data_IF_247657565766
#
_entry.id   IF_247657565766
#
_cell.length_a   1.000
_cell.length_b   1.000
_cell.length_c   1.000
_cell.angle_alpha   90.00
_cell.angle_beta   90.00
_cell.angle_gamma   90.00
#
_symmetry.space_group_name_H-M   'P 1'
#
loop_
_entity.id
_entity.type
_entity.pdbx_description
1 polymer ?
#
# COMPACT_ATOMS: atom_id res chain seq x y z
N UNK A 1 -54.93 4.70 16.01
CA UNK A 1 -54.47 4.25 14.43
C UNK A 1 -54.03 5.49 14.50
N UNK A 2 -52.74 5.67 14.36
CA UNK A 2 -51.42 6.20 13.94
C UNK A 2 -50.17 5.77 13.40
N UNK A 3 -49.67 6.13 12.80
CA UNK A 3 -48.37 6.15 11.85
C UNK A 3 -48.15 5.42 10.72
N UNK A 4 -48.07 5.71 9.53
CA UNK A 4 -47.78 5.49 8.52
C UNK A 4 -46.14 5.81 8.88
N UNK A 5 -44.97 5.25 8.02
CA UNK A 5 -43.95 5.74 7.26
C UNK A 5 -43.06 4.61 6.43
N UNK A 6 -42.77 4.58 5.23
CA UNK A 6 -42.33 3.48 4.71
C UNK A 6 -40.63 3.35 5.08
N UNK A 7 -39.95 2.22 4.82
CA UNK A 7 -38.60 2.23 4.96
C UNK A 7 -38.03 1.06 3.74
N UNK A 8 -38.25 1.78 2.26
CA UNK A 8 -37.85 0.96 1.41
C UNK A 8 -35.89 1.68 1.41
N UNK A 9 -35.26 0.80 2.45
CA UNK A 9 -33.65 0.86 2.63
C UNK A 9 -33.19 0.04 1.42
N UNK A 10 -32.83 1.07 0.21
CA UNK A 10 -32.05 0.13 -0.70
C UNK A 10 -30.87 0.33 -0.32
N UNK A 11 -30.09 -0.71 -0.08
CA UNK A 11 -28.60 -0.67 0.36
C UNK A 11 -28.04 -0.33 -0.59
N UNK A 12 -26.64 0.07 -0.79
CA UNK A 12 -25.83 0.29 -1.39
C UNK A 12 -25.73 -0.81 -2.56
N UNK A 13 -25.80 -0.53 -4.00
CA UNK A 13 -25.57 -2.31 -4.38
C UNK A 13 -24.41 -2.52 -4.58
N UNK A 14 -24.13 -4.05 -4.49
CA UNK A 14 -23.15 -4.60 -4.17
C UNK A 14 -23.04 -4.77 -5.61
N UNK A 15 -21.98 -3.80 -6.73
CA UNK A 15 -20.84 -4.59 -7.67
C UNK A 15 -20.08 -5.32 -7.40
N UNK A 16 -20.08 -6.46 -7.66
CA UNK A 16 -19.54 -7.41 -7.25
C UNK A 16 -17.82 -7.34 -7.97
N UNK A 17 -16.53 -7.06 -7.02
CA UNK A 17 -15.33 -6.76 -6.82
C UNK A 17 -14.94 -7.67 -8.39
N UNK A 18 -14.69 -6.76 -9.25
CA UNK A 18 -13.81 -7.51 -10.55
C UNK A 18 -12.90 -8.38 -10.04
N UNK A 19 -12.31 -8.42 -8.63
CA UNK A 19 -10.89 -9.48 -8.39
C UNK A 19 -11.19 -10.15 -6.97
N UNK A 20 -10.42 -10.94 -6.53
CA UNK A 20 -9.97 -12.22 -5.51
C UNK A 20 -9.10 -11.34 -5.08
N UNK A 21 -8.89 -12.25 -4.00
CA UNK A 21 -7.41 -12.20 -2.99
C UNK A 21 -6.65 -13.04 -3.53
N UNK A 22 -5.40 -12.98 -3.47
CA UNK A 22 -4.70 -14.46 -4.25
C UNK A 22 -3.37 -13.93 -2.79
N UNK A 23 -2.53 -15.04 -2.83
CA UNK A 23 -1.45 -15.30 -1.62
C UNK A 23 -0.55 -16.01 -2.44
N UNK A 24 0.74 -15.58 -1.87
CA UNK A 24 2.47 -15.98 -2.28
C UNK A 24 3.03 -16.23 -0.95
N UNK A 25 4.90 -16.51 -1.33
CA UNK A 25 5.24 -16.07 -0.03
C UNK A 25 5.87 -14.63 0.03
N UNK A 26 5.79 -14.04 -1.10
CA UNK A 26 6.02 -12.80 -0.88
C UNK A 26 4.90 -11.64 -0.54
N UNK A 27 3.61 -12.29 -0.14
CA UNK A 27 2.35 -11.12 0.47
C UNK A 27 1.14 -11.91 -0.56
N UNK A 28 0.10 -10.61 -0.56
CA UNK A 28 -0.67 -10.61 -0.73
C UNK A 28 -0.95 -10.03 -2.16
N UNK A 29 -2.08 -10.61 -3.07
CA UNK A 29 -2.23 -9.85 -4.76
C UNK A 29 -3.46 -9.99 -4.92
N UNK A 30 -3.56 -9.14 -5.95
CA UNK A 30 -5.11 -9.04 -6.50
C UNK A 30 -4.99 -10.03 -7.52
N UNK A 31 -6.44 -10.56 -7.79
CA UNK A 31 -6.62 -11.44 -9.32
C UNK A 31 -7.62 -11.59 -9.68
N UNK A 32 -7.71 -11.40 -10.82
CA UNK A 32 -8.64 -11.59 -11.56
C UNK A 32 -9.79 -11.85 -11.44
N UNK A 33 -11.34 -11.76 -10.82
CA UNK A 33 -12.01 -13.03 -10.59
C UNK A 33 -12.83 -13.82 -11.53
N UNK A 34 -12.35 -13.96 -12.60
CA UNK A 34 -12.74 -14.82 -13.54
C UNK A 34 -11.40 -15.92 -13.81
N UNK A 35 -10.10 -15.50 -13.48
CA UNK A 35 -9.41 -16.42 -13.60
C UNK A 35 -9.26 -17.50 -12.03
N UNK A 36 -9.70 -16.64 -10.90
CA UNK A 36 -10.07 -17.17 -9.82
C UNK A 36 -11.04 -18.21 -9.97
N UNK A 37 -12.32 -18.04 -10.08
CA UNK A 37 -13.11 -18.31 -10.03
C UNK A 37 -13.35 -19.69 -11.09
N UNK A 38 -12.48 -19.85 -12.60
CA UNK A 38 -11.89 -20.79 -13.14
C UNK A 38 -10.90 -21.76 -12.78
N UNK A 39 -10.22 -21.21 -11.53
CA UNK A 39 -8.61 -21.85 -10.60
C UNK A 39 -9.08 -22.54 -9.41
N UNK A 40 -10.57 -21.93 -8.66
CA UNK A 40 -11.56 -22.24 -7.75
C UNK A 40 -11.98 -24.20 -8.75
N UNK A 41 -12.43 -23.83 -9.94
CA UNK A 41 -13.50 -24.94 -10.21
C UNK A 41 -12.57 -25.81 -10.52
N UNK A 42 -11.58 -25.64 -10.57
CA UNK A 42 -10.62 -26.76 -11.87
C UNK A 42 -9.64 -27.81 -10.80
N UNK A 43 -9.04 -27.12 -9.38
CA UNK A 43 -9.05 -27.43 -8.29
C UNK A 43 -9.27 -27.61 -7.47
N UNK A 44 -9.48 -28.86 -6.37
CA UNK A 44 -10.19 -28.58 -4.94
C UNK A 44 -8.85 -27.65 -4.00
N UNK A 45 -7.54 -28.78 -4.08
CA UNK A 45 -6.92 -28.07 -2.81
C UNK A 45 -5.94 -27.06 -2.84
N UNK A 46 -5.58 -26.59 -4.04
CA UNK A 46 -4.74 -25.54 -4.30
C UNK A 46 -4.97 -24.74 -6.02
N UNK A 47 -5.94 -23.53 -5.65
CA UNK A 47 -6.53 -23.12 -6.78
C UNK A 47 -5.54 -22.20 -6.71
N UNK A 48 -4.64 -22.38 -7.96
CA UNK A 48 -3.57 -21.46 -8.29
C UNK A 48 -3.72 -20.83 -9.76
N UNK A 49 -2.83 -19.89 -9.59
CA UNK A 49 -3.60 -18.52 -10.96
C UNK A 49 -2.21 -17.43 -11.20
N UNK A 50 -2.55 -16.70 -12.45
CA UNK A 50 -1.88 -15.63 -12.59
C UNK A 50 -2.70 -14.11 -11.45
N UNK A 51 -1.67 -13.71 -10.61
CA UNK A 51 -2.32 -12.21 -10.14
C UNK A 51 -2.43 -10.98 -11.26
N UNK A 52 -2.70 -9.99 -11.09
CA UNK A 52 -2.75 -8.90 -11.47
C UNK A 52 -1.21 -8.01 -12.17
N UNK A 53 -0.45 -8.74 -11.16
CA UNK A 53 1.56 -8.09 -11.74
C UNK A 53 2.01 -9.45 -12.39
N UNK A 54 1.28 -10.71 -12.92
CA UNK A 54 1.85 -11.67 -13.55
C UNK A 54 2.21 -13.20 -12.45
N UNK A 55 2.45 -12.26 -10.92
CA UNK A 55 2.78 -13.25 -10.38
C UNK A 55 1.94 -14.59 -10.48
N UNK A 56 2.29 -15.59 -9.49
CA UNK A 56 1.60 -17.05 -9.66
C UNK A 56 1.49 -16.92 -7.83
N UNK A 57 0.10 -17.04 -8.00
CA UNK A 57 -0.69 -17.22 -6.37
C UNK A 57 -1.90 -18.43 -6.41
N UNK A 58 -1.52 -18.56 -5.13
CA UNK A 58 -2.90 -19.86 -4.66
C UNK A 58 -4.00 -18.52 -4.08
N UNK A 59 -5.18 -18.79 -4.78
CA UNK A 59 -6.53 -17.91 -4.88
C UNK A 59 -7.40 -18.13 -3.02
N UNK A 60 -7.14 -17.70 -2.34
CA UNK A 60 -7.69 -17.29 -0.52
C UNK A 60 -9.24 -17.26 -1.02
N UNK A 61 -9.75 -18.30 -1.34
CA UNK A 61 -11.13 -18.56 -1.73
C UNK A 61 -11.95 -18.08 -0.47
N UNK A 62 -11.41 -18.10 1.09
CA UNK A 62 -12.59 -18.45 2.05
C UNK A 62 -12.56 -16.77 2.42
N UNK A 63 -11.07 -15.91 1.83
CA UNK A 63 -11.76 -14.42 1.72
C UNK A 63 -12.25 -13.69 0.94
N UNK A 64 -12.64 -14.31 0.00
CA UNK A 64 -13.97 -13.74 -1.19
C UNK A 64 -13.25 -12.96 -1.87
N UNK A 65 -14.09 -11.81 -2.20
CA UNK A 65 -13.43 -10.82 -2.99
C UNK A 65 -12.61 -9.22 -2.71
N UNK A 66 -11.46 -9.10 -3.76
CA UNK A 66 -10.71 -7.51 -3.25
C UNK A 66 -11.78 -6.90 -2.81
N UNK A 67 -11.36 -5.83 -2.00
CA UNK A 67 -10.98 -4.88 -1.85
C UNK A 67 -10.19 -4.00 -0.57
N UNK A 68 -9.79 -2.75 -1.11
CA UNK A 68 -8.82 -2.02 -0.20
C UNK A 68 -8.85 -2.08 1.10
N UNK A 69 -10.10 -2.25 1.69
CA UNK A 69 -10.61 -2.20 2.97
C UNK A 69 -10.73 -3.64 3.49
N UNK A 70 -10.25 -4.61 2.96
CA UNK A 70 -10.78 -5.77 3.35
C UNK A 70 -10.31 -6.54 4.27
N UNK A 71 -10.93 -6.58 5.91
CA UNK A 71 -10.26 -7.09 7.22
C UNK A 71 -9.38 -7.53 7.39
N UNK A 72 -8.97 -8.79 6.30
CA UNK A 72 -8.26 -9.67 6.25
C UNK A 72 -6.96 -8.83 5.81
N UNK A 73 -7.23 -7.83 5.11
CA UNK A 73 -5.82 -7.31 4.47
C UNK A 73 -5.42 -5.73 5.50
N UNK A 74 -4.91 -6.55 6.54
CA UNK A 74 -4.53 -5.24 7.92
C UNK A 74 -3.10 -4.38 7.44
N UNK A 75 -3.34 -3.72 7.97
CA UNK A 75 -1.97 -2.75 7.43
C UNK A 75 -0.83 -2.52 7.15
N UNK A 76 -0.16 -4.19 8.07
CA UNK A 76 1.08 -4.59 7.84
C UNK A 76 1.30 -5.91 6.64
N UNK A 77 -0.26 -5.99 6.42
CA UNK A 77 0.52 -6.85 4.72
C UNK A 77 0.96 -6.67 3.65
N UNK A 78 2.11 -7.27 3.39
CA UNK A 78 2.62 -6.52 1.83
C UNK A 78 1.62 -7.26 1.13
N UNK A 79 1.09 -6.10 0.57
CA UNK A 79 0.42 -6.01 -0.37
C UNK A 79 1.01 -5.38 -2.01
N UNK A 80 1.05 -6.09 -2.70
CA UNK A 80 1.58 -6.17 -3.78
C UNK A 80 1.30 -4.88 -4.49
N UNK A 81 2.21 -4.00 -4.72
CA UNK A 81 1.79 -2.33 -5.39
C UNK A 81 1.52 -2.54 -6.96
N UNK A 82 1.89 -3.34 -7.47
CA UNK A 82 1.21 -3.58 -8.83
C UNK A 82 -0.21 -3.80 -8.75
N UNK A 83 -0.47 -4.68 -8.20
CA UNK A 83 -1.82 -5.56 -8.41
C UNK A 83 -2.77 -4.64 -7.43
N UNK A 84 -2.39 -3.77 -6.45
CA UNK A 84 -3.11 -2.47 -5.90
C UNK A 84 -3.32 -1.38 -7.13
N UNK A 85 -2.37 -0.73 -7.71
CA UNK A 85 -2.52 -0.06 -8.51
C UNK A 85 -3.61 -0.45 -10.51
N UNK A 86 -3.14 -1.63 -10.26
CA UNK A 86 -4.19 -2.46 -11.76
C UNK A 86 -5.68 -2.34 -11.09
N UNK A 87 -5.89 -2.78 -9.80
CA UNK A 87 -7.04 -2.99 -9.21
C UNK A 87 -7.75 -1.27 -9.01
N UNK A 88 -7.16 -0.54 -8.62
CA UNK A 88 -7.60 0.91 -8.27
C UNK A 88 -7.65 1.22 -10.02
N UNK A 89 -7.34 1.44 -10.79
CA UNK A 89 -7.12 1.65 -12.35
C UNK A 89 -8.41 1.27 -12.93
N UNK A 90 -8.66 -0.07 -12.99
CA UNK A 90 -9.38 -0.63 -13.05
C UNK A 90 -11.01 -0.81 -12.71
N UNK A 91 -10.80 -0.23 -11.33
CA UNK A 91 -12.40 0.03 -10.95
C UNK A 91 -12.42 1.22 -10.34
N UNK A 92 -11.54 2.58 -10.98
CA UNK A 92 -11.74 3.59 -11.19
C UNK A 92 -11.29 4.50 -9.27
N UNK A 93 -10.78 3.48 -8.69
CA UNK A 93 -10.47 3.76 -7.17
C UNK A 93 -9.06 4.97 -6.53
N UNK A 94 -8.88 5.18 -8.07
CA UNK A 94 -6.95 5.95 -7.75
C UNK A 94 -7.10 6.70 -6.71
N UNK A 95 -8.24 7.26 -6.42
CA UNK A 95 -8.39 8.48 -4.91
C UNK A 95 -8.49 7.68 -3.86
N UNK A 96 -8.78 6.70 -3.69
CA UNK A 96 -8.85 5.76 -2.54
C UNK A 96 -7.70 5.09 -1.82
N UNK A 97 -6.65 5.15 -3.50
CA UNK A 97 -5.11 4.68 -3.15
C UNK A 97 -4.07 6.02 -2.91
N UNK A 98 -4.55 7.04 -3.46
CA UNK A 98 -4.13 7.93 -3.04
C UNK A 98 -4.07 8.51 -1.55
N UNK A 99 -5.09 8.47 -0.87
CA UNK A 99 -5.64 8.55 0.49
C UNK A 99 -4.78 7.82 1.49
N UNK A 100 -4.96 6.11 1.19
CA UNK A 100 -4.39 5.10 1.57
C UNK A 100 -2.61 5.26 2.08
N UNK A 101 -2.18 6.20 0.97
CA UNK A 101 -0.48 6.71 0.90
C UNK A 101 -0.38 7.86 2.17
N UNK A 102 -1.43 8.54 2.85
CA UNK A 102 -1.56 9.70 3.65
C UNK A 102 -0.75 9.58 4.84
N UNK A 103 0.30 9.81 5.82
CA UNK A 103 0.33 9.41 7.14
C UNK A 103 -0.50 9.54 7.48
N UNK A 104 -0.99 8.83 8.96
CA UNK A 104 -1.88 9.08 9.81
C UNK A 104 -1.81 9.27 11.01
N UNK A 105 -1.94 10.18 12.02
CA UNK A 105 -2.00 10.06 12.99
C UNK A 105 -0.60 9.96 14.18
N UNK A 106 0.11 9.41 14.40
CA UNK A 106 1.13 9.21 15.51
C UNK A 106 2.13 9.81 14.54
N UNK A 107 2.22 8.55 12.88
CA UNK A 107 3.25 8.38 12.19
C UNK A 107 3.41 9.72 11.57
N UNK A 108 2.22 10.63 11.15
CA UNK A 108 2.14 11.98 10.70
C UNK A 108 2.52 12.74 11.44
N UNK A 109 2.76 12.72 12.97
CA UNK A 109 3.28 13.87 13.96
C UNK A 109 4.90 13.54 13.81
N UNK A 110 4.98 12.61 13.75
CA UNK A 110 6.73 12.16 13.43
C UNK A 110 7.32 12.51 12.38
N UNK A 111 6.49 12.31 10.90
CA UNK A 111 6.99 12.60 9.90
C UNK A 111 6.91 14.10 9.69
N UNK A 112 6.47 14.91 10.28
CA UNK A 112 6.59 16.36 10.20
C UNK A 112 7.94 16.68 10.34
N UNK A 113 8.08 15.96 12.13
CA UNK A 113 9.27 16.73 12.42
C UNK A 113 10.62 15.82 11.27
N UNK A 114 10.69 15.21 10.53
CA UNK A 114 12.21 14.14 10.07
C UNK A 114 11.87 14.46 8.42
N UNK A 115 10.67 15.29 7.97
CA UNK A 115 10.62 15.14 6.63
C UNK A 115 10.30 16.71 6.29
N UNK A 116 11.03 17.43 5.62
CA UNK A 116 10.40 18.78 4.96
C UNK A 116 9.09 18.19 4.04
N UNK A 117 8.57 17.54 3.55
CA UNK A 117 7.42 17.01 3.27
C UNK A 117 6.87 15.43 3.11
N UNK A 118 6.13 15.13 4.32
CA UNK A 118 5.70 14.06 4.81
C UNK A 118 4.78 13.47 4.05
N UNK A 119 3.94 14.70 3.08
CA UNK A 119 3.15 14.06 1.73
C UNK A 119 3.39 13.78 0.34
N UNK A 120 5.05 13.70 0.74
CA UNK A 120 5.78 13.74 -1.10
C UNK A 120 5.50 12.49 -1.92
N UNK A 121 4.74 11.44 -1.17
CA UNK A 121 4.64 10.03 -1.98
C UNK A 121 2.95 10.45 -2.60
N UNK A 122 2.32 10.65 -1.48
CA UNK A 122 0.89 11.28 -2.58
C UNK A 122 1.04 12.04 -3.32
N UNK A 123 1.67 12.96 -3.32
CA UNK A 123 2.23 14.30 -4.28
C UNK A 123 2.67 13.47 -5.36
N UNK A 124 3.74 12.57 -4.94
CA UNK A 124 4.57 12.16 -6.71
C UNK A 124 3.12 11.48 -6.98
N UNK A 125 2.51 10.36 -6.42
CA UNK A 125 1.42 9.88 -7.76
C UNK A 125 0.71 10.25 -8.08
N UNK A 126 -0.32 11.65 -7.55
CA UNK A 126 -0.75 12.20 -8.23
C UNK A 126 -0.13 12.94 -9.51
N UNK A 127 0.92 14.24 -9.05
CA UNK A 127 1.44 14.28 -10.29
C UNK A 127 1.84 12.98 -11.49
N UNK A 128 1.94 11.44 -11.34
CA UNK A 128 2.19 10.72 -12.15
C UNK A 128 1.52 9.98 -12.67
N UNK A 129 0.28 10.48 -12.01
CA UNK A 129 -1.20 10.25 -12.84
C UNK A 129 -2.03 11.44 -13.65
N UNK A 130 -1.32 12.82 -13.18
CA UNK A 130 -1.45 13.89 -13.90
C UNK A 130 -1.12 13.71 -15.17
N UNK A 131 0.08 13.55 -15.48
CA UNK A 131 1.12 13.61 -16.29
C UNK A 131 1.41 12.47 -17.47
N UNK A 132 0.77 11.15 -16.93
CA UNK A 132 0.92 10.02 -17.67
C UNK A 132 -0.58 9.59 -18.29
N UNK A 133 -1.44 10.03 -17.51
CA UNK A 133 -3.12 9.99 -17.56
C UNK A 133 -3.65 8.69 -17.53
N UNK A 134 -4.76 8.14 -18.03
CA UNK A 134 -5.48 7.00 -17.19
C UNK A 134 -6.12 6.40 -18.34
N UNK A 135 -5.60 6.31 -19.74
CA UNK A 135 -5.65 6.10 -21.45
C UNK A 135 -5.24 4.25 -20.89
N UNK A 136 -6.33 3.52 -21.89
CA UNK A 136 -5.87 2.38 -21.61
C UNK A 136 -4.25 1.54 -22.08
N UNK A 137 -4.30 2.54 -23.38
CA UNK A 137 -2.45 2.20 -23.72
C UNK A 137 -1.40 2.78 -22.84
N UNK A 138 -1.54 3.58 -21.77
CA UNK A 138 -0.57 3.90 -20.95
C UNK A 138 -0.74 2.93 -19.94
N UNK A 139 -1.28 2.54 -19.37
CA UNK A 139 -2.31 1.68 -18.35
C UNK A 139 -1.00 1.15 -17.98
N UNK A 140 -0.37 0.16 -18.67
CA UNK A 140 1.34 -1.13 -18.16
C UNK A 140 2.14 0.14 -17.20
N UNK A 141 2.56 1.38 -17.82
CA UNK A 141 3.20 2.24 -18.00
C UNK A 141 3.31 3.14 -16.67
N UNK A 142 1.75 3.56 -16.31
CA UNK A 142 1.32 4.53 -15.33
C UNK A 142 1.48 3.40 -14.05
N UNK A 143 1.19 2.19 -14.10
CA UNK A 143 0.99 1.11 -13.11
C UNK A 143 2.98 1.32 -12.64
N UNK A 144 3.19 0.50 -13.82
CA UNK A 144 4.91 0.21 -12.96
C UNK A 144 5.35 1.56 -12.47
N UNK A 145 5.14 2.98 -13.24
CA UNK A 145 5.68 3.98 -12.16
C UNK A 145 5.47 3.96 -10.72
N UNK A 146 4.01 4.11 -10.91
CA UNK A 146 2.95 4.05 -9.61
C UNK A 146 3.60 2.84 -8.52
N UNK A 147 3.70 2.11 -8.98
CA UNK A 147 4.17 0.72 -8.36
C UNK A 147 5.29 0.65 -7.74
N UNK A 148 5.97 1.30 -8.72
CA UNK A 148 7.52 1.54 -8.21
C UNK A 148 8.04 2.91 -7.12
N UNK A 149 7.19 3.57 -7.33
CA UNK A 149 7.21 4.76 -6.41
C UNK A 149 6.67 4.52 -5.18
N UNK A 150 5.75 3.57 -5.07
CA UNK A 150 4.81 3.52 -3.67
C UNK A 150 5.60 1.94 -3.27
N UNK A 151 6.41 1.45 -3.74
CA UNK A 151 7.60 0.41 -2.73
C UNK A 151 8.54 1.42 -1.79
N UNK A 152 8.76 2.58 -2.27
CA UNK A 152 9.97 3.82 -1.69
C UNK A 152 9.24 4.24 -0.93
N UNK A 153 7.90 4.34 -0.18
CA UNK A 153 7.13 4.54 0.75
C UNK A 153 7.71 4.60 1.89
N UNK A 154 8.26 5.92 2.73
CA UNK A 154 8.68 6.21 3.64
C UNK A 154 7.70 5.83 4.48
N UNK A 155 8.77 4.72 6.18
CA UNK A 155 8.70 4.13 6.85
C UNK A 155 9.13 4.53 8.27
N UNK A 156 8.22 4.64 9.57
CA UNK A 156 8.90 5.09 11.14
C UNK A 156 9.31 3.77 11.34
N UNK A 157 10.81 3.53 11.35
CA UNK A 157 11.56 2.65 12.71
C UNK A 157 11.32 3.51 13.74
N UNK A 158 10.93 2.50 14.56
CA UNK A 158 10.36 2.64 16.04
C UNK A 158 12.21 1.85 16.61
N UNK A 159 12.52 2.55 17.52
CA UNK A 159 13.70 2.03 18.66
C UNK A 159 12.96 0.05 19.28
N UNK A 160 13.78 -0.68 19.20
CA UNK A 160 13.18 -2.11 20.01
C UNK A 160 12.52 -1.75 20.97
N UNK A 161 12.76 -1.40 21.96
CA UNK A 161 12.30 -1.33 23.35
C UNK A 161 10.87 -0.18 22.95
N UNK A 162 10.66 0.78 21.75
CA UNK A 162 9.65 0.74 21.45
C UNK A 162 8.88 -0.01 20.82
N UNK A 163 9.31 -1.19 20.03
CA UNK A 163 8.53 -2.12 19.16
C UNK A 163 7.68 -3.25 20.67
N UNK A 164 8.04 -3.26 21.33
CA UNK A 164 7.88 -4.48 22.69
C UNK A 164 7.07 -3.78 23.63
N UNK A 165 6.72 -2.62 23.61
CA UNK A 165 5.77 -1.87 24.57
C UNK A 165 6.64 -1.55 26.10
N UNK A 166 8.17 -2.21 26.25
CA UNK A 166 9.16 -2.08 27.39
C UNK A 166 9.81 -0.53 27.31
N UNK A 167 9.12 0.19 26.45
CA UNK A 167 9.61 1.73 26.90
C UNK A 167 9.05 2.31 27.82
N UNK A 168 9.27 3.13 28.19
CA UNK A 168 8.95 3.70 29.72
C UNK A 168 8.46 5.36 29.21
N UNK A 169 8.04 5.41 28.29
CA UNK A 169 7.17 6.56 27.42
C UNK A 169 5.86 6.26 27.06
N UNK A 170 4.75 7.41 27.72
CA UNK A 170 3.42 7.58 28.07
C UNK A 170 2.66 7.04 26.84
N UNK A 171 3.22 7.42 25.63
CA UNK A 171 2.94 7.14 24.40
C UNK A 171 4.64 6.81 24.12
N UNK A 172 4.98 5.66 22.84
CA UNK A 172 5.93 5.60 22.20
C UNK A 172 5.92 6.33 20.72
N UNK A 173 6.40 7.79 21.05
CA UNK A 173 5.68 8.83 20.37
C UNK A 173 6.79 8.92 18.77
N UNK A 174 7.80 7.79 19.23
CA UNK A 174 9.13 7.95 17.74
C UNK A 174 9.61 9.31 17.65
N UNK A 175 10.00 9.92 18.83
CA UNK A 175 10.79 11.63 18.55
C UNK A 175 12.56 10.76 18.59
N UNK A 176 12.82 9.51 18.54
CA UNK A 176 14.09 9.18 18.67
C UNK A 176 13.68 8.17 17.27
N UNK A 177 12.32 7.75 16.86
CA UNK A 177 12.15 6.84 15.35
C UNK A 177 12.71 7.82 14.08
N UNK A 178 13.66 6.62 13.33
CA UNK A 178 14.64 6.69 12.01
C UNK A 178 13.68 6.79 11.15
N UNK A 179 13.17 7.43 9.77
CA UNK A 179 12.45 7.70 9.02
C UNK A 179 13.55 6.60 8.04
N UNK A 180 13.10 5.71 7.30
CA UNK A 180 13.92 4.53 6.28
C UNK A 180 12.81 4.44 4.74
N UNK A 181 13.46 3.40 4.12
CA UNK A 181 13.19 3.48 3.13
C UNK A 181 13.44 1.79 2.65
N UNK A 182 12.02 1.36 3.21
CA UNK A 182 12.04 -0.16 2.94
C UNK A 182 12.47 -0.77 1.93
N UNK A 183 12.25 -0.34 0.64
CA UNK A 183 12.92 -1.18 -1.08
C UNK A 183 14.31 -1.17 -0.87
N UNK A 184 14.85 0.23 -0.37
CA UNK A 184 16.46 0.41 -0.28
C UNK A 184 17.43 -0.58 0.81
N UNK A 185 16.50 -0.75 1.96
CA UNK A 185 16.74 -1.02 2.94
C UNK A 185 17.01 -2.68 3.19
N UNK A 186 17.95 -3.32 3.93
CA UNK A 186 18.25 -5.01 4.25
C UNK A 186 17.25 -5.17 5.02
N UNK A 187 16.86 -5.94 4.95
CA UNK A 187 15.75 -6.47 6.01
C UNK A 187 16.21 -7.81 6.04
N UNK A 188 16.23 -8.14 7.53
CA UNK A 188 16.73 -9.79 7.19
C UNK A 188 15.93 -10.76 6.97
N UNK A 189 15.54 -11.49 6.43
CA UNK A 189 14.98 -12.75 5.68
C UNK A 189 14.98 -13.90 7.04
N UNK A 190 13.72 -14.57 6.94
CA UNK A 190 13.28 -15.87 7.76
C UNK A 190 14.71 -16.80 7.71
N UNK A 191 15.63 -16.60 7.27
CA UNK A 191 17.19 -17.61 8.06
C UNK A 191 17.56 -16.82 9.09
N UNK A 192 17.56 -15.72 9.71
CA UNK A 192 18.26 -14.53 10.23
C UNK A 192 17.58 -15.07 11.95
N UNK A 193 16.62 -16.24 12.44
CA UNK A 193 16.35 -16.63 13.35
C UNK A 193 15.73 -15.05 14.10
N UNK A 194 15.67 -14.44 15.56
CA UNK A 194 15.49 -13.77 16.14
C UNK A 194 15.80 -12.18 15.40
N UNK A 195 16.43 -11.80 14.13
CA UNK A 195 16.36 -11.16 13.90
C UNK A 195 15.84 -11.24 12.29
N UNK A 196 15.02 -11.80 11.89
CA UNK A 196 14.06 -11.67 11.03
C UNK A 196 13.16 -11.10 10.99
N UNK A 197 12.72 -10.17 10.06
CA UNK A 197 11.99 -8.97 9.97
C UNK A 197 12.64 -7.75 10.74
N UNK A 198 14.14 -7.66 11.26
CA UNK A 198 14.61 -6.74 11.82
C UNK A 198 15.46 -5.74 10.65
N UNK A 199 15.39 -4.52 10.67
CA UNK A 199 16.36 -3.58 9.43
C UNK A 199 17.85 -3.64 9.89
N UNK A 200 18.86 -4.37 9.12
CA UNK A 200 20.34 -4.08 9.22
C UNK A 200 20.73 -2.42 9.33
N UNK A 201 21.26 -2.24 10.74
CA UNK A 201 21.86 -0.65 10.76
C UNK A 201 22.57 -0.03 10.20
N UNK A 202 23.24 -1.32 9.23
CA UNK A 202 24.67 -1.01 8.31
C UNK A 202 24.07 -0.72 6.83
N UNK A 203 22.99 -1.31 6.40
CA UNK A 203 22.41 -0.84 4.99
C UNK A 203 20.83 -0.08 5.56
N UNK A 204 20.09 0.21 6.39
CA UNK A 204 19.33 1.40 6.62
C UNK A 204 19.36 2.18 5.88
N UNK A 205 18.71 2.32 4.82
CA UNK A 205 18.74 3.96 4.03
C UNK A 205 17.73 4.62 4.72
N UNK A 206 17.72 6.06 4.77
CA UNK A 206 17.04 7.10 5.20
C UNK A 206 16.29 7.52 4.44
N UNK A 207 14.77 7.65 4.70
CA UNK A 207 13.82 9.20 3.87
C UNK A 207 14.07 9.81 4.11
N UNK A 208 13.87 10.74 2.93
CA UNK A 208 13.71 10.40 1.32
C UNK A 208 14.40 9.66 0.24
N UNK A 209 14.46 8.44 0.32
CA UNK A 209 15.57 7.76 -0.78
C UNK A 209 16.11 8.20 -1.99
N UNK A 210 17.41 8.06 -2.21
CA UNK A 210 17.53 8.77 -3.68
C UNK A 210 16.45 8.50 -5.16
N UNK A 211 16.07 7.44 -5.17
CA UNK A 211 15.32 6.68 -6.17
C UNK A 211 13.51 7.46 -6.45
N UNK A 212 13.22 8.17 -5.13
CA UNK A 212 12.26 8.90 -4.62
C UNK A 212 12.35 10.29 -4.65
N UNK A 213 13.87 10.90 -4.48
CA UNK A 213 13.97 12.19 -4.66
C UNK A 213 14.26 12.35 -6.53
N UNK A 214 14.84 11.20 -6.46
CA UNK A 214 15.06 11.46 -8.35
C UNK A 214 13.91 11.37 -9.27
N UNK A 215 12.98 9.95 -9.11
CA UNK A 215 11.30 10.22 -9.21
C UNK A 215 10.64 11.75 -9.16
N UNK A 216 10.68 12.18 -7.73
CA UNK A 216 10.12 13.35 -7.57
C UNK A 216 10.69 14.78 -8.73
N UNK A 217 12.06 14.84 -8.71
CA UNK A 217 12.47 15.56 -9.68
C UNK A 217 12.02 15.34 -11.16
N UNK A 218 11.79 14.56 -11.70
CA UNK A 218 11.67 14.09 -13.05
C UNK A 218 9.93 14.52 -13.56
N UNK A 219 8.73 14.41 -12.31
CA UNK A 219 8.01 14.91 -11.87
C UNK A 219 7.45 16.64 -11.35
N UNK A 220 8.26 17.34 -11.26
CA UNK A 220 8.52 18.64 -11.14
C UNK A 220 8.39 18.73 -9.77
N UNK A 221 8.47 17.52 -8.87
CA UNK A 221 8.29 17.90 -7.22
C UNK A 221 9.45 17.91 -6.48
N UNK A 222 10.11 19.46 -6.21
CA UNK A 222 11.24 19.44 -5.17
C UNK A 222 10.58 18.71 -4.01
N UNK A 223 11.77 18.14 -3.25
CA UNK A 223 11.40 17.41 -2.14
C UNK A 223 11.61 17.71 -0.64
N UNK A 224 12.67 19.36 -0.50
CA UNK A 224 12.55 20.14 0.35
C UNK A 224 12.06 21.16 0.18
N UNK A 225 10.55 21.50 -0.52
CA UNK A 225 9.77 22.16 -0.50
C UNK A 225 8.72 21.74 0.62
N UNK A 226 8.36 22.63 1.82
CA UNK A 226 7.29 21.88 2.35
C UNK A 226 6.19 21.71 1.74
N UNK A 227 5.07 21.15 2.16
CA UNK A 227 3.96 20.81 1.17
C UNK A 227 3.49 22.17 1.66
N UNK A 228 3.04 22.32 0.80
CA UNK A 228 1.89 23.70 0.42
C UNK A 228 0.82 23.43 1.44
N UNK A 229 0.76 24.29 2.31
CA UNK A 229 -0.27 24.57 3.20
C UNK A 229 -1.74 25.43 2.45
N UNK A 230 -2.40 23.93 1.72
CA UNK A 230 -3.88 24.77 1.20
C UNK A 230 -4.46 23.29 1.08
N UNK A 231 -5.61 23.67 2.10
CA UNK A 231 -6.56 22.91 2.68
C UNK A 231 -7.47 21.97 1.92
#
# INVERSE_FOLDING_TARGET
MNAAAGSDWSGPGTEASAFMIGVDAAGRHVVPAADALLAIATSEQHPITGAACGARVIVARKWGQYHRNHPVLKSDDRLCPTCVWSAALATGRLEQELDALRPRDITLQVMVQLLPDPQILPRLCRSIIDQLGVDEQDHPRLIEVLAHATAHRPVLLLPEECGDGECDHQRCTGTDGVLACPACSLLAGGWAGEWEGQYQPECTIAAPCQVLTTLAASYGINVTDPADSHA
#
